data_IF_618905090591
#
_entry.id   IF_618905090591
#
_cell.length_a   1.000
_cell.length_b   1.000
_cell.length_c   1.000
_cell.angle_alpha   90.00
_cell.angle_beta   90.00
_cell.angle_gamma   90.00
#
_symmetry.space_group_name_H-M   'P 1'
#
loop_
_entity.id
_entity.type
_entity.pdbx_description
1 polymer ?
#
# COMPACT_ATOMS: atom_id res chain seq x y z
N UNK A 1 -12.25 9.09 18.51
CA UNK A 1 -13.07 9.28 18.10
C UNK A 1 -14.23 8.16 17.77
N UNK A 2 -15.03 7.22 19.01
CA UNK A 2 -15.50 6.11 18.33
C UNK A 2 -17.00 6.95 18.22
N UNK A 3 -17.90 6.47 17.43
CA UNK A 3 -19.23 6.85 16.84
C UNK A 3 -19.28 8.73 16.56
N UNK A 4 -18.97 8.89 15.54
CA UNK A 4 -19.80 10.16 14.96
C UNK A 4 -20.60 9.31 14.09
N UNK A 5 -22.04 8.82 14.64
CA UNK A 5 -22.91 7.94 14.05
C UNK A 5 -23.15 8.46 12.78
N UNK A 6 -22.76 8.44 11.70
CA UNK A 6 -23.16 8.63 10.50
C UNK A 6 -23.72 7.57 10.60
N UNK A 7 -25.58 7.63 10.41
CA UNK A 7 -26.46 6.70 9.78
C UNK A 7 -25.59 5.61 8.72
N UNK A 8 -25.65 4.47 9.12
CA UNK A 8 -25.17 3.84 7.95
C UNK A 8 -26.09 3.47 6.71
N UNK A 9 -26.96 3.63 7.32
CA UNK A 9 -28.41 2.81 6.09
C UNK A 9 -28.32 3.25 4.56
N UNK A 10 -27.72 4.30 4.51
CA UNK A 10 -28.25 4.91 3.11
C UNK A 10 -26.81 5.47 2.26
N UNK A 11 -26.18 5.52 2.88
CA UNK A 11 -24.54 6.42 2.01
C UNK A 11 -23.29 5.57 2.05
N UNK A 12 -22.63 5.68 0.75
CA UNK A 12 -21.26 5.30 0.88
C UNK A 12 -21.27 4.02 -0.20
N UNK A 13 -20.35 3.32 -0.21
CA UNK A 13 -19.92 2.21 -1.68
C UNK A 13 -20.54 1.08 -0.72
N UNK A 14 -21.09 0.51 -1.96
CA UNK A 14 -21.36 -1.26 -1.04
C UNK A 14 -20.42 -2.27 -1.50
N UNK A 15 -19.91 -2.90 -0.47
CA UNK A 15 -19.25 -3.98 -0.34
C UNK A 15 -19.10 -5.00 -0.04
N UNK A 16 -19.38 -6.47 -0.39
CA UNK A 16 -19.99 -7.40 -0.15
C UNK A 16 -21.58 -7.34 1.05
N UNK A 17 -21.91 -7.23 0.37
CA UNK A 17 -23.72 -6.31 1.23
C UNK A 17 -23.65 -5.18 2.34
N UNK A 18 -22.60 -5.12 2.74
CA UNK A 18 -22.29 -3.71 3.84
C UNK A 18 -22.37 -2.31 2.44
N UNK A 19 -22.64 -1.09 3.07
CA UNK A 19 -22.25 0.21 3.18
C UNK A 19 -21.15 0.39 3.95
N UNK A 20 -20.11 1.13 3.12
CA UNK A 20 -19.13 1.63 3.72
C UNK A 20 -19.09 2.98 3.32
N UNK A 21 -18.97 4.01 4.09
CA UNK A 21 -18.79 5.44 3.52
C UNK A 21 -17.75 6.03 3.93
N UNK A 22 -16.71 5.36 4.90
CA UNK A 22 -15.60 6.27 5.70
C UNK A 22 -15.11 4.84 6.23
N UNK A 23 -13.61 5.16 5.81
CA UNK A 23 -12.52 4.43 6.79
C UNK A 23 -11.17 5.23 7.50
N UNK A 24 -11.17 5.44 8.60
CA UNK A 24 -10.80 5.78 9.71
C UNK A 24 -9.51 5.92 10.58
N UNK A 25 -8.11 6.18 10.68
CA UNK A 25 -7.32 6.10 10.90
C UNK A 25 -6.20 6.96 11.43
N UNK A 26 -6.57 7.10 13.08
CA UNK A 26 -5.87 8.34 13.77
C UNK A 26 -6.57 9.77 13.30
N UNK A 27 -5.84 10.49 12.78
CA UNK A 27 -6.42 11.72 11.85
C UNK A 27 -6.72 11.07 10.73
N UNK A 28 -6.55 10.63 9.93
CA UNK A 28 -6.70 10.40 8.71
C UNK A 28 -8.06 10.02 8.66
N UNK A 29 -9.04 10.23 7.48
CA UNK A 29 -10.58 10.07 7.07
C UNK A 29 -10.15 10.03 5.53
N UNK A 30 -10.68 8.96 5.04
CA UNK A 30 -11.28 9.01 3.68
C UNK A 30 -12.89 8.19 3.79
N UNK A 31 -13.65 9.64 2.80
CA UNK A 31 -14.90 9.30 2.84
C UNK A 31 -15.17 8.82 1.34
N UNK A 32 -15.92 7.84 1.38
CA UNK A 32 -16.67 6.80 0.15
C UNK A 32 -17.91 7.56 -0.13
N UNK A 33 -18.39 7.78 -1.67
CA UNK A 33 -19.83 7.79 -1.71
C UNK A 33 -19.82 7.43 -3.40
N UNK A 34 -21.13 7.42 -3.78
CA UNK A 34 -21.33 6.58 -5.05
C UNK A 34 -21.85 7.81 -6.56
N UNK A 35 -22.09 8.70 -5.63
CA UNK A 35 -22.44 10.56 -6.21
C UNK A 35 -21.93 11.22 -5.77
N UNK A 36 -21.24 12.45 -6.19
CA UNK A 36 -20.89 13.93 -5.56
C UNK A 36 -21.97 14.44 -4.77
N UNK A 37 -23.00 14.39 -4.85
CA UNK A 37 -23.94 14.97 -4.12
C UNK A 37 -24.30 14.26 -2.65
N UNK A 38 -24.03 12.98 -2.98
CA UNK A 38 -24.02 12.15 -1.29
C UNK A 38 -22.53 12.33 -0.67
N UNK A 39 -21.31 12.68 -1.47
CA UNK A 39 -19.91 12.82 -1.16
C UNK A 39 -19.74 14.40 -0.60
N UNK A 40 -21.17 14.99 -0.72
CA UNK A 40 -20.97 16.37 -0.15
C UNK A 40 -21.31 16.43 1.07
N UNK A 41 -22.74 15.80 0.66
CA UNK A 41 -23.20 15.87 1.97
C UNK A 41 -22.88 14.82 3.33
N UNK A 42 -22.31 13.51 2.94
CA UNK A 42 -21.66 13.13 4.33
C UNK A 42 -20.14 13.80 4.94
N UNK A 43 -19.73 14.78 4.21
CA UNK A 43 -18.32 15.62 4.08
C UNK A 43 -19.00 17.07 5.18
N UNK A 44 -20.19 17.60 4.95
CA UNK A 44 -20.88 18.56 5.45
C UNK A 44 -21.55 17.49 7.11
N UNK A 45 -21.54 16.63 6.99
CA UNK A 45 -22.06 15.99 8.48
C UNK A 45 -20.78 15.69 9.22
N UNK A 46 -19.53 15.39 8.61
CA UNK A 46 -18.51 14.88 9.35
C UNK A 46 -17.85 16.34 9.50
N UNK A 47 -17.92 17.21 9.09
CA UNK A 47 -17.47 18.80 9.03
C UNK A 47 -18.20 19.13 10.25
N UNK A 48 -19.22 19.00 10.49
CA UNK A 48 -20.24 19.79 11.66
C UNK A 48 -19.98 19.05 12.85
N UNK A 49 -20.30 17.56 12.82
CA UNK A 49 -19.31 16.67 14.09
C UNK A 49 -18.26 16.67 14.64
N UNK A 50 -17.15 17.25 13.82
CA UNK A 50 -16.05 17.92 13.84
C UNK A 50 -15.90 18.88 14.73
N UNK A 51 -16.09 19.95 14.19
CA UNK A 51 -16.51 21.00 14.54
C UNK A 51 -17.17 21.61 15.98
N UNK A 52 -18.37 20.67 16.44
CA UNK A 52 -18.59 20.58 17.58
C UNK A 52 -17.66 20.11 19.10
N UNK A 53 -17.02 19.02 18.76
CA UNK A 53 -15.82 18.51 19.26
C UNK A 53 -14.18 19.52 19.25
N UNK A 54 -14.36 21.08 18.30
CA UNK A 54 -13.04 21.42 18.52
C UNK A 54 -12.39 21.25 17.44
N UNK A 55 -13.00 19.96 16.80
CA UNK A 55 -11.96 19.83 15.36
C UNK A 55 -11.85 21.01 14.67
N UNK A 56 -10.88 21.31 13.42
CA UNK A 56 -11.15 22.05 12.57
C UNK A 56 -10.38 20.93 11.46
N UNK A 57 -10.89 21.01 9.81
CA UNK A 57 -10.39 20.08 8.92
C UNK A 57 -9.71 21.08 8.06
N UNK A 58 -8.54 20.34 7.93
CA UNK A 58 -7.37 21.78 7.19
C UNK A 58 -7.89 20.68 5.33
N UNK A 59 -8.75 22.43 5.06
CA UNK A 59 -9.27 22.10 3.36
C UNK A 59 -7.67 21.37 2.56
N UNK A 60 -6.85 22.55 2.47
CA UNK A 60 -5.39 22.44 2.11
C UNK A 60 -5.05 20.73 1.67
N UNK A 61 -5.29 20.08 2.61
CA UNK A 61 -4.82 18.15 2.95
C UNK A 61 -5.80 17.87 1.80
N UNK A 62 -7.11 18.19 2.44
CA UNK A 62 -7.47 16.91 1.59
C UNK A 62 -7.45 16.95 -0.19
N UNK A 63 -7.60 15.78 -0.59
CA UNK A 63 -8.27 15.18 -2.37
C UNK A 63 -9.19 14.65 -2.40
N UNK A 64 -10.08 15.03 -3.50
CA UNK A 64 -10.84 14.37 -4.04
C UNK A 64 -10.27 13.29 -5.28
N UNK A 65 -10.19 12.21 -5.60
CA UNK A 65 -10.43 11.62 -6.50
C UNK A 65 -12.09 10.89 -6.95
N UNK A 66 -12.04 10.54 -8.34
CA UNK A 66 -13.50 10.00 -8.71
C UNK A 66 -12.97 9.18 -10.00
N UNK A 67 -13.80 8.42 -9.98
CA UNK A 67 -13.60 7.34 -11.79
C UNK A 67 -13.96 8.72 -12.73
N UNK A 68 -14.99 9.53 -12.57
CA UNK A 68 -15.31 9.94 -13.67
C UNK A 68 -14.85 11.71 -13.29
N UNK A 69 -14.78 12.03 -14.72
CA UNK A 69 -14.55 13.87 -14.21
C UNK A 69 -15.55 14.54 -13.55
N UNK A 70 -14.48 14.92 -12.42
CA UNK A 70 -14.68 16.10 -11.82
C UNK A 70 -13.81 17.41 -12.42
N UNK A 71 -14.49 18.30 -12.18
CA UNK A 71 -13.99 19.47 -12.99
C UNK A 71 -13.50 20.42 -11.78
N UNK A 72 -14.16 20.48 -10.74
CA UNK A 72 -14.35 21.37 -9.52
C UNK A 72 -14.92 21.19 -8.46
N UNK A 73 -14.31 21.12 -7.43
CA UNK A 73 -14.82 20.82 -6.18
C UNK A 73 -14.51 22.14 -5.12
N UNK A 74 -15.48 22.54 -4.60
CA UNK A 74 -15.10 23.45 -3.10
C UNK A 74 -16.21 23.34 -2.21
N UNK A 75 -15.38 23.74 -1.27
CA UNK A 75 -16.30 23.54 -0.06
C UNK A 75 -16.03 24.50 1.01
N UNK A 76 -16.86 25.44 1.62
CA UNK A 76 -16.70 26.71 2.03
C UNK A 76 -15.93 28.03 1.32
N UNK A 77 -15.99 27.99 -0.06
CA UNK A 77 -15.74 28.88 -0.94
C UNK A 77 -13.99 28.13 -1.11
N UNK A 78 -13.00 27.56 -1.05
CA UNK A 78 -12.16 27.38 -0.90
C UNK A 78 -12.40 25.91 -2.01
N UNK A 79 -11.34 25.98 -2.97
CA UNK A 79 -11.28 24.86 -4.00
C UNK A 79 -10.30 23.86 -3.32
N UNK A 80 -11.21 22.67 -4.05
CA UNK A 80 -10.36 21.33 -3.29
C UNK A 80 -9.52 20.16 -4.50
N UNK A 81 -8.10 20.40 -4.25
CA UNK A 81 -7.65 19.31 -5.45
C UNK A 81 -8.35 17.94 -6.10
N UNK A 82 -8.30 17.99 -7.01
CA UNK A 82 -9.16 16.67 -7.98
C UNK A 82 -7.72 15.96 -7.69
N UNK A 83 -7.08 15.06 -7.63
CA UNK A 83 -6.16 14.19 -7.85
C UNK A 83 -6.51 13.07 -8.80
N UNK A 84 -6.13 12.59 -9.53
CA UNK A 84 -5.79 10.92 -10.09
C UNK A 84 -5.17 9.97 -9.22
N UNK A 85 -4.21 10.43 -8.21
CA UNK A 85 -3.72 9.68 -7.45
C UNK A 85 -3.35 9.63 -6.14
N UNK A 86 -3.19 8.92 -4.44
CA UNK A 86 -3.37 9.58 -3.60
C UNK A 86 -2.43 9.00 -2.56
N UNK A 87 -1.67 9.05 -1.52
CA UNK A 87 -1.43 8.05 -0.63
C UNK A 87 -2.02 8.14 0.91
N UNK A 88 -2.60 7.05 0.99
CA UNK A 88 -3.60 6.45 2.19
C UNK A 88 -2.95 5.68 3.02
N UNK A 89 -2.19 5.81 4.16
CA UNK A 89 -1.56 4.66 4.92
C UNK A 89 -0.54 4.28 4.52
N UNK A 90 0.54 5.21 3.45
CA UNK A 90 1.32 5.10 3.16
C UNK A 90 1.53 4.15 2.16
N UNK A 91 0.28 4.01 1.49
CA UNK A 91 0.12 2.96 -0.16
C UNK A 91 -0.37 3.86 -0.63
N UNK A 92 -0.50 4.02 -2.21
CA UNK A 92 -0.29 4.83 -3.36
C UNK A 92 -1.74 4.36 -3.89
N UNK A 93 -3.01 5.04 -3.95
CA UNK A 93 -4.04 4.21 -4.67
C UNK A 93 -4.44 5.63 -5.56
N UNK A 94 -5.10 5.03 -6.52
CA UNK A 94 -5.17 5.01 -7.87
C UNK A 94 -6.23 4.96 -8.37
N UNK A 95 -7.08 5.87 -9.35
CA UNK A 95 -8.26 6.13 -9.75
C UNK A 95 -9.22 4.63 -10.78
N UNK A 96 -8.23 4.17 -11.01
CA UNK A 96 -8.12 2.94 -12.56
C UNK A 96 -7.58 1.85 -11.25
N UNK A 97 -7.45 2.09 -9.72
CA UNK A 97 -7.40 0.49 -9.15
C UNK A 97 -6.37 -0.13 -9.46
N UNK A 98 -5.01 0.36 -10.88
CA UNK A 98 -4.01 -0.19 -11.18
C UNK A 98 -3.07 -0.15 -10.18
N UNK A 99 -2.59 -1.39 -9.45
CA UNK A 99 -1.60 -1.12 -8.80
C UNK A 99 0.39 -1.04 -8.85
N UNK A 100 0.28 -0.86 -9.95
CA UNK A 100 1.52 -0.75 -10.71
C UNK A 100 2.18 0.01 -10.32
N UNK A 101 1.42 1.61 -10.41
CA UNK A 101 2.75 2.44 -10.15
C UNK A 101 3.10 2.11 -8.07
N UNK A 102 2.13 1.74 -7.68
CA UNK A 102 2.51 1.27 -5.90
C UNK A 102 3.94 0.53 -6.09
N UNK A 103 3.54 -0.79 -6.52
CA UNK A 103 4.53 -1.88 -6.63
C UNK A 103 6.11 -0.80 -6.97
N UNK A 104 5.99 -0.31 -8.43
CA UNK A 104 7.11 0.54 -8.56
C UNK A 104 7.69 1.33 -7.88
N UNK A 105 7.03 2.07 -6.86
CA UNK A 105 6.95 2.97 -5.78
C UNK A 105 7.93 2.55 -4.70
N UNK A 106 7.31 0.99 -4.38
CA UNK A 106 7.73 0.04 -3.29
C UNK A 106 9.42 -0.47 -3.66
N UNK A 107 9.42 -0.95 -5.06
CA UNK A 107 10.66 -1.64 -5.81
C UNK A 107 11.69 -0.39 -5.56
N UNK A 108 11.69 0.79 -5.95
CA UNK A 108 12.39 1.79 -5.93
C UNK A 108 13.23 2.73 -4.05
N UNK A 109 11.64 2.69 -3.41
CA UNK A 109 12.04 3.15 -2.00
C UNK A 109 13.16 2.01 -1.49
N UNK A 110 12.54 0.93 -1.40
CA UNK A 110 13.57 0.00 -0.84
C UNK A 110 14.81 -0.19 -1.77
N UNK A 111 15.30 0.20 -2.44
CA UNK A 111 16.75 -0.08 -3.11
C UNK A 111 17.53 1.03 -2.22
N UNK A 112 17.27 2.07 -1.70
CA UNK A 112 18.00 3.02 -0.91
C UNK A 112 18.22 2.07 0.74
N UNK A 113 17.47 1.48 1.58
CA UNK A 113 17.46 0.87 2.63
C UNK A 113 18.35 -0.42 2.09
N UNK A 114 18.80 -0.99 0.97
CA UNK A 114 19.50 -2.12 0.77
C UNK A 114 20.59 -1.88 0.56
N UNK A 115 20.93 -0.05 0.31
CA UNK A 115 22.32 0.18 -0.39
C UNK A 115 22.53 0.37 1.27
N UNK A 116 21.72 0.58 1.79
CA UNK A 116 22.29 1.54 3.36
C UNK A 116 22.75 0.00 4.38
N UNK A 117 22.77 -0.96 3.70
CA UNK A 117 22.87 -2.27 4.35
C UNK A 117 24.45 -2.28 3.72
N UNK A 118 25.02 -2.03 2.95
CA UNK A 118 26.16 -2.37 2.35
C UNK A 118 27.46 -2.74 2.87
N UNK A 119 27.56 -1.83 4.05
CA UNK A 119 28.46 -1.96 5.04
C UNK A 119 28.75 -3.08 5.75
N UNK A 120 27.28 -2.94 6.09
CA UNK A 120 26.97 -5.14 7.06
C UNK A 120 26.71 -5.78 5.85
N UNK A 121 27.05 -5.86 4.63
CA UNK A 121 26.77 -6.58 3.43
C UNK A 121 28.31 -7.49 3.08
N UNK A 122 29.00 -6.10 3.23
CA UNK A 122 30.54 -5.87 3.08
C UNK A 122 31.35 -6.96 4.13
N UNK A 123 30.99 -7.10 5.25
CA UNK A 123 31.73 -7.55 6.45
C UNK A 123 32.00 -8.83 6.02
N UNK A 124 33.16 -9.10 6.48
CA UNK A 124 33.47 -11.01 6.26
C UNK A 124 33.27 -11.75 8.14
N UNK A 125 32.63 -11.10 8.83
CA UNK A 125 32.82 -11.57 10.28
C UNK A 125 31.14 -11.95 9.97
N UNK A 126 30.25 -11.50 9.51
CA UNK A 126 28.96 -12.16 8.70
C UNK A 126 28.48 -13.37 7.86
N UNK A 127 28.36 -14.31 8.63
CA UNK A 127 27.88 -15.19 7.81
C UNK A 127 26.91 -14.82 6.85
N UNK A 128 26.59 -15.82 5.40
CA UNK A 128 25.74 -15.74 4.23
C UNK A 128 24.21 -15.79 5.52
N UNK A 129 23.81 -17.01 5.62
CA UNK A 129 22.50 -16.62 6.38
C UNK A 129 22.25 -15.65 6.60
N UNK A 130 23.19 -15.46 7.98
CA UNK A 130 22.48 -14.30 8.85
C UNK A 130 22.36 -12.70 7.80
N UNK A 131 23.52 -12.46 6.91
CA UNK A 131 22.79 -11.69 5.80
C UNK A 131 21.41 -11.40 5.12
N UNK A 132 21.20 -12.65 4.60
CA UNK A 132 20.22 -13.16 3.77
C UNK A 132 19.27 -12.80 5.21
N UNK A 133 18.74 -13.73 6.26
CA UNK A 133 17.75 -13.08 7.20
C UNK A 133 18.20 -11.56 7.42
N UNK A 134 19.01 -10.93 7.25
CA UNK A 134 18.91 -9.33 7.50
C UNK A 134 18.24 -8.76 6.16
N UNK A 135 18.29 -9.19 5.12
CA UNK A 135 17.27 -8.67 3.92
C UNK A 135 15.99 -9.31 3.92
N UNK A 136 15.70 -10.00 4.52
CA UNK A 136 14.46 -10.39 4.37
C UNK A 136 14.11 -9.46 5.81
N UNK A 137 14.52 -9.82 6.67
CA UNK A 137 14.01 -8.91 7.79
C UNK A 137 14.21 -7.25 7.72
N UNK A 138 14.59 -6.55 6.48
CA UNK A 138 14.81 -5.05 7.00
C UNK A 138 14.53 -4.51 5.82
N UNK A 139 14.26 -5.00 4.33
CA UNK A 139 14.00 -4.62 3.34
C UNK A 139 12.52 -5.38 2.84
N UNK A 140 12.46 -6.79 2.96
CA UNK A 140 11.10 -7.57 2.21
C UNK A 140 9.92 -6.87 2.78
N UNK A 141 9.75 -6.67 3.90
CA UNK A 141 8.58 -5.82 4.56
C UNK A 141 8.25 -5.00 4.05
N UNK A 142 9.00 -3.94 3.97
CA UNK A 142 8.16 -2.67 3.31
C UNK A 142 8.42 -2.91 1.92
N UNK A 143 8.63 -3.54 1.26
CA UNK A 143 8.46 -3.76 0.04
C UNK A 143 7.40 -4.24 -0.52
N UNK A 144 6.56 -5.60 0.60
CA UNK A 144 5.15 -6.10 0.49
C UNK A 144 4.21 -5.69 1.42
N UNK A 145 4.47 -4.75 2.16
CA UNK A 145 3.18 -3.30 2.79
C UNK A 145 2.36 -2.79 1.83
N UNK A 146 1.24 -3.26 2.14
CA UNK A 146 -0.17 -3.35 1.65
C UNK A 146 -0.45 -3.66 0.09
N UNK A 147 0.82 -5.06 0.38
CA UNK A 147 0.33 -6.41 -0.98
C UNK A 147 -1.01 -6.71 -1.54
N UNK A 148 -1.50 -6.92 -0.17
CA UNK A 148 -3.12 -7.75 0.25
C UNK A 148 -4.24 -7.55 -0.52
N UNK A 149 -3.72 -6.31 -1.31
CA UNK A 149 -5.12 -4.84 -1.84
C UNK A 149 -4.44 -4.98 -3.25
N UNK A 150 -3.04 -5.44 -3.67
CA UNK A 150 -2.91 -5.44 -5.10
C UNK A 150 -2.81 -6.73 -5.84
N UNK A 151 -3.66 -6.23 -6.95
CA UNK A 151 -3.80 -7.00 -8.11
C UNK A 151 -2.39 -7.34 -9.40
N UNK A 152 -1.78 -8.21 -8.51
CA UNK A 152 -0.23 -8.37 -9.75
C UNK A 152 -0.54 -9.37 -10.77
N UNK A 153 -0.20 -8.34 -12.17
CA UNK A 153 -0.15 -9.11 -12.82
C UNK A 153 1.26 -9.88 -13.72
N UNK A 154 1.36 -10.24 -14.52
CA UNK A 154 2.56 -11.21 -14.79
C UNK A 154 3.97 -10.12 -14.85
N UNK A 155 3.54 -8.87 -15.58
CA UNK A 155 4.79 -8.07 -15.85
C UNK A 155 5.33 -7.01 -13.93
N UNK A 156 4.38 -7.09 -13.63
CA UNK A 156 4.67 -6.76 -12.18
C UNK A 156 5.16 -8.33 -11.61
N UNK A 157 5.05 -9.37 -11.86
CA UNK A 157 5.50 -10.46 -10.85
C UNK A 157 7.06 -10.60 -12.00
N UNK A 158 7.42 -10.01 -12.54
CA UNK A 158 8.75 -9.84 -13.30
C UNK A 158 9.84 -8.92 -13.17
N UNK A 159 9.30 -8.01 -12.83
CA UNK A 159 9.54 -6.44 -11.83
C UNK A 159 9.75 -7.07 -10.50
N UNK A 160 8.93 -7.82 -9.62
CA UNK A 160 9.58 -7.96 -8.13
C UNK A 160 10.67 -9.27 -8.42
N UNK A 161 10.64 -10.11 -9.07
CA UNK A 161 11.45 -11.18 -9.05
C UNK A 161 13.26 -10.46 -9.65
N UNK A 162 12.84 -9.62 -10.39
CA UNK A 162 14.30 -8.76 -10.78
C UNK A 162 14.67 -8.03 -9.71
N UNK A 163 13.64 -7.26 -8.68
CA UNK A 163 14.42 -6.99 -7.82
C UNK A 163 14.76 -7.84 -6.28
N UNK A 164 14.09 -8.44 -6.19
CA UNK A 164 14.37 -9.91 -5.76
C UNK A 164 16.15 -10.00 -6.25
N UNK A 165 16.33 -10.49 -7.02
CA UNK A 165 17.42 -11.00 -7.60
C UNK A 165 18.66 -9.92 -7.47
N UNK A 166 18.29 -8.52 -7.70
CA UNK A 166 19.40 -7.47 -7.78
C UNK A 166 19.80 -6.99 -6.07
N UNK A 167 18.68 -7.53 -4.99
CA UNK A 167 19.05 -7.98 -3.92
C UNK A 167 20.11 -8.89 -3.45
N UNK A 168 19.90 -9.84 -3.87
CA UNK A 168 20.84 -11.27 -3.79
C UNK A 168 22.38 -10.99 -4.43
N UNK A 169 22.07 -10.45 -5.98
CA UNK A 169 23.33 -10.28 -6.36
C UNK A 169 24.07 -9.63 -5.67
N UNK A 170 23.68 -8.46 -4.92
CA UNK A 170 24.50 -7.06 -4.07
C UNK A 170 24.83 -7.65 -3.14
N UNK A 171 23.83 -8.82 -2.30
CA UNK A 171 24.39 -9.79 -0.96
C UNK A 171 25.55 -9.92 -1.10
N UNK A 172 25.56 -10.76 -2.44
CA UNK A 172 26.65 -11.71 -2.99
C UNK A 172 27.69 -10.87 -3.70
N UNK A 173 27.61 -9.71 -3.64
CA UNK A 173 29.08 -8.88 -4.41
C UNK A 173 29.24 -9.59 -5.91
N UNK A 174 27.83 -10.02 -6.83
CA UNK A 174 27.84 -10.18 -8.30
C UNK A 174 27.53 -9.02 -8.84
N UNK A 175 28.34 -8.46 -9.64
CA UNK A 175 28.09 -7.51 -10.65
C UNK A 175 27.34 -8.21 -11.50
N UNK A 176 26.37 -7.35 -12.37
CA UNK A 176 25.45 -7.61 -13.67
C UNK A 176 26.04 -8.32 -14.30
N UNK A 177 27.34 -7.48 -15.03
CA UNK A 177 28.31 -7.70 -15.58
C UNK A 177 28.55 -9.10 -15.87
N UNK A 178 28.64 -10.02 -14.60
CA UNK A 178 29.09 -10.87 -14.30
C UNK A 178 28.19 -12.24 -15.17
N UNK A 179 28.92 -13.05 -15.85
CA UNK A 179 27.74 -13.92 -16.70
C UNK A 179 27.31 -15.89 -15.78
N UNK A 180 27.07 -14.90 -14.64
CA UNK A 180 26.84 -15.94 -13.42
C UNK A 180 25.18 -15.85 -13.36
N UNK A 181 24.67 -17.13 -14.13
CA UNK A 181 23.36 -17.21 -13.80
C UNK A 181 22.44 -17.13 -13.00
N UNK A 182 20.65 -16.37 -13.15
CA UNK A 182 20.05 -16.62 -11.77
C UNK A 182 20.17 -17.81 -10.67
N UNK A 183 19.68 -18.80 -11.57
CA UNK A 183 19.94 -19.72 -10.99
C UNK A 183 20.73 -20.52 -10.06
N UNK A 184 21.82 -20.24 -10.50
CA UNK A 184 23.46 -20.17 -9.78
C UNK A 184 23.05 -18.79 -8.03
N UNK A 185 22.49 -17.68 -8.54
CA UNK A 185 22.42 -17.08 -7.58
C UNK A 185 21.44 -17.44 -6.47
N UNK A 186 20.28 -18.20 -6.63
CA UNK A 186 19.42 -18.85 -5.80
C UNK A 186 19.56 -19.56 -5.42
N UNK A 187 20.53 -20.65 -5.84
CA UNK A 187 21.16 -21.86 -5.37
C UNK A 187 21.75 -21.57 -4.26
N UNK A 188 23.00 -20.53 -4.39
CA UNK A 188 23.51 -20.18 -2.94
C UNK A 188 22.51 -19.31 -2.05
N UNK A 189 22.00 -18.72 -2.17
CA UNK A 189 21.09 -17.99 -0.90
C UNK A 189 19.95 -19.22 -0.85
N UNK A 190 19.42 -20.08 -1.18
CA UNK A 190 18.51 -20.66 -1.02
C UNK A 190 17.38 -20.22 0.07
N UNK A 191 16.53 -19.34 -1.04
CA UNK A 191 15.62 -18.22 -0.27
C UNK A 191 14.36 -19.58 0.25
N UNK A 192 13.59 -19.83 1.25
CA UNK A 192 12.29 -20.16 1.71
C UNK A 192 11.52 -20.58 0.58
N UNK A 193 11.35 -18.82 0.76
CA UNK A 193 9.90 -18.11 -0.33
C UNK A 193 10.82 -17.48 -1.48
N UNK A 194 10.61 -17.15 -2.70
CA UNK A 194 10.52 -16.08 -3.55
C UNK A 194 10.26 -14.64 -2.97
N UNK A 195 10.55 -13.35 -3.32
CA UNK A 195 9.66 -12.52 -2.86
C UNK A 195 7.80 -12.27 -3.42
N UNK A 196 7.74 -13.22 -4.84
CA UNK A 196 6.68 -13.15 -4.92
C UNK A 196 5.55 -14.14 -3.88
N UNK A 197 6.40 -15.16 -4.00
CA UNK A 197 5.87 -16.78 -2.82
C UNK A 197 5.28 -15.75 -1.37
N UNK A 198 6.26 -14.66 -0.97
CA UNK A 198 5.67 -14.08 0.08
C UNK A 198 4.72 -13.21 0.08
N UNK A 199 4.62 -12.60 -1.15
CA UNK A 199 3.08 -11.77 -1.23
C UNK A 199 1.93 -13.01 -1.14
N UNK A 200 2.11 -13.61 -1.72
CA UNK A 200 1.43 -14.61 -2.28
C UNK A 200 0.77 -15.30 -0.59
N UNK A 201 1.84 -15.41 -0.06
CA UNK A 201 1.79 -15.97 1.69
C UNK A 201 0.61 -14.83 2.18
N UNK A 202 1.24 -14.04 2.29
CA UNK A 202 -0.02 -12.65 2.99
C UNK A 202 -1.36 -12.69 2.37
N UNK A 203 -1.41 -12.44 1.20
CA UNK A 203 -2.63 -12.87 0.54
C UNK A 203 -3.29 -13.91 0.67
N UNK A 204 -3.17 -14.55 1.47
CA UNK A 204 -3.91 -16.48 1.68
C UNK A 204 -4.04 -15.78 2.96
N UNK A 205 -3.04 -15.80 4.05
CA UNK A 205 -3.37 -15.23 5.42
C UNK A 205 -4.35 -13.99 5.49
N UNK A 206 -4.21 -12.87 4.83
CA UNK A 206 -5.56 -11.96 4.89
C UNK A 206 -6.62 -12.81 4.58
N UNK A 207 -6.58 -13.10 3.56
CA UNK A 207 -7.97 -13.86 2.84
C UNK A 207 -8.97 -14.59 3.91
N UNK A 208 -8.13 -15.71 4.75
CA UNK A 208 -8.29 -16.30 5.92
C UNK A 208 -8.61 -15.58 7.13
N UNK A 209 -7.98 -14.52 7.26
CA UNK A 209 -8.49 -13.57 8.40
C UNK A 209 -10.21 -12.87 8.25
N UNK A 210 -10.18 -12.53 6.85
CA UNK A 210 -11.81 -12.19 6.28
C UNK A 210 -12.43 -13.24 6.24
N UNK A 211 -12.35 -14.27 5.92
CA UNK A 211 -13.37 -15.56 6.02
C UNK A 211 -13.82 -15.93 7.05
N UNK A 212 -12.54 -15.75 8.13
CA UNK A 212 -13.30 -16.10 9.79
C UNK A 212 -14.14 -14.94 10.46
N UNK A 213 -13.79 -14.06 10.07
CA UNK A 213 -14.72 -13.32 10.34
C UNK A 213 -16.19 -13.14 10.09
N UNK A 214 -16.25 -13.16 8.29
CA UNK A 214 -17.58 -12.96 8.03
C UNK A 214 -18.62 -14.33 8.73
N UNK A 215 -18.04 -15.52 8.97
CA UNK A 215 -18.62 -16.44 9.75
C UNK A 215 -19.27 -16.30 11.17
N UNK A 216 -18.42 -14.93 11.90
CA UNK A 216 -19.07 -14.48 13.11
C UNK A 216 -20.33 -13.76 13.00
N UNK A 217 -20.84 -13.49 12.22
CA UNK A 217 -22.20 -12.98 12.04
C UNK A 217 -23.09 -13.54 12.26
#
# INVERSE_FOLDING_TARGET
MQNAGLDEAQAGITIAARNINNLRYANDTTIMAESEEELKSLLMKVKEKSEKVGLKHNIQKMKITASSLITSWQIDGEMIETVTDFIFLGSKITTDGDCRHEIKRCLLLERKPMTNLDSILKSRDITLPTKVRLVKAMVFPAVVYGCDSWTIKKAECRRIDAFELWCWRRLLRVPWTARRSNQSILKEIRPEYSLEGLMLKLKFQYFGHVMQRTDSF
#
